data_IF_676079514832
#
_entry.id   IF_676079514832
#
_cell.length_a   1.000
_cell.length_b   1.000
_cell.length_c   1.000
_cell.angle_alpha   90.00
_cell.angle_beta   90.00
_cell.angle_gamma   90.00
#
_symmetry.space_group_name_H-M   'P 1'
#
loop_
_entity.id
_entity.type
_entity.pdbx_description
1 polymer ?
#
# COMPACT_ATOMS: atom_id res chain seq x y z
N UNK A 1 -9.64 -17.36 -1.32
CA UNK A 1 -9.11 -16.87 -2.39
C UNK A 1 -7.54 -16.61 -1.23
N UNK A 2 -6.61 -16.55 -1.59
CA UNK A 2 -5.25 -16.66 -1.02
C UNK A 2 -5.28 -15.52 -1.12
N UNK A 3 -5.50 -14.09 -0.09
CA UNK A 3 -4.94 -12.93 -0.34
C UNK A 3 -3.52 -13.18 -0.19
N UNK A 4 -2.94 -12.01 -1.39
CA UNK A 4 -1.74 -12.25 -1.58
C UNK A 4 -1.11 -10.76 -1.56
N UNK A 5 -0.28 -10.59 -0.22
CA UNK A 5 0.16 -9.36 0.29
C UNK A 5 1.19 -8.44 -0.43
N UNK A 6 1.38 -7.53 -0.87
CA UNK A 6 2.59 -6.88 -1.35
C UNK A 6 3.29 -5.34 -0.70
N UNK A 7 3.94 -5.50 -0.11
CA UNK A 7 4.46 -4.56 0.61
C UNK A 7 5.73 -4.35 -0.21
N UNK A 8 5.98 -2.73 -0.89
CA UNK A 8 7.04 -2.71 -1.80
C UNK A 8 7.72 -1.63 -1.35
N UNK A 9 8.71 -1.34 -0.48
CA UNK A 9 9.14 -0.50 0.23
C UNK A 9 10.63 -0.59 -0.28
N UNK A 10 11.05 -1.61 -0.11
CA UNK A 10 12.86 -1.75 -0.26
C UNK A 10 13.56 -2.40 -1.19
N UNK A 11 12.83 -1.86 -2.57
CA UNK A 11 13.09 -2.65 -3.62
C UNK A 11 13.78 -2.27 -4.48
N UNK A 12 13.93 -0.75 -4.60
CA UNK A 12 14.26 -0.07 -5.70
C UNK A 12 15.60 0.06 -5.74
N UNK A 13 16.11 -0.40 -7.47
CA UNK A 13 17.78 0.18 -7.16
C UNK A 13 18.27 0.82 -7.04
N UNK A 14 17.60 2.35 -7.16
CA UNK A 14 18.19 3.70 -6.66
C UNK A 14 18.93 3.84 -5.32
N UNK A 15 18.08 2.96 -4.19
CA UNK A 15 18.19 2.93 -2.95
C UNK A 15 19.37 1.44 -2.54
N UNK A 16 18.76 0.44 -3.04
CA UNK A 16 19.27 -0.88 -2.99
C UNK A 16 19.83 -1.60 -4.42
N UNK A 17 20.80 -1.10 -4.99
CA UNK A 17 21.40 -1.39 -6.15
C UNK A 17 21.75 -3.17 -6.20
N UNK A 18 22.25 -3.36 -4.96
CA UNK A 18 22.95 -5.01 -4.82
C UNK A 18 22.07 -5.66 -4.72
N UNK A 19 20.96 -4.90 -3.93
CA UNK A 19 19.75 -5.77 -3.28
C UNK A 19 19.79 -6.45 -2.44
N UNK A 20 20.67 -5.84 -1.09
CA UNK A 20 21.11 -6.14 -0.24
C UNK A 20 20.60 -5.90 1.19
N UNK A 21 19.57 -4.74 1.12
CA UNK A 21 18.43 -4.53 2.06
C UNK A 21 17.57 -5.44 1.96
N UNK A 22 16.87 -5.94 0.62
CA UNK A 22 16.08 -6.73 -0.14
C UNK A 22 16.44 -8.12 0.53
N UNK A 23 17.53 -8.52 0.23
CA UNK A 23 17.85 -10.33 0.92
C UNK A 23 17.84 -10.21 2.41
N UNK A 24 18.32 -9.04 3.31
CA UNK A 24 18.32 -8.86 4.51
C UNK A 24 16.87 -8.95 4.82
N UNK A 25 15.92 -8.28 4.26
CA UNK A 25 14.51 -8.39 4.34
C UNK A 25 13.72 -9.40 4.37
N UNK A 26 14.31 -10.50 3.29
CA UNK A 26 13.72 -11.79 2.94
C UNK A 26 14.53 -12.81 4.11
N UNK A 27 15.88 -12.78 4.43
CA UNK A 27 16.31 -13.27 5.26
C UNK A 27 15.32 -13.50 6.80
N UNK A 28 15.12 -12.04 7.05
CA UNK A 28 14.63 -12.17 8.51
C UNK A 28 13.18 -12.42 8.65
N UNK A 29 12.60 -12.09 7.71
CA UNK A 29 10.94 -12.21 7.69
C UNK A 29 10.42 -13.20 6.86
N UNK A 30 10.24 -14.36 7.38
CA UNK A 30 10.43 -15.47 6.32
C UNK A 30 7.99 -15.13 5.51
N UNK A 31 8.83 -15.78 3.99
CA UNK A 31 7.33 -15.46 3.90
C UNK A 31 7.04 -14.03 2.71
N UNK A 32 8.24 -13.31 3.04
CA UNK A 32 8.25 -11.78 2.64
C UNK A 32 9.29 -11.94 1.18
N UNK A 33 8.52 -11.70 0.06
CA UNK A 33 9.69 -11.40 -1.10
C UNK A 33 9.86 -10.26 -1.42
N UNK A 34 10.65 -9.78 -1.50
CA UNK A 34 11.26 -8.18 -1.92
C UNK A 34 11.20 -7.89 -3.80
N UNK A 35 9.95 -7.07 -4.28
CA UNK A 35 9.96 -6.88 -5.70
C UNK A 35 11.25 -5.98 -6.16
N UNK A 36 12.64 -6.47 -7.09
CA UNK A 36 13.50 -5.40 -6.93
C UNK A 36 13.12 -4.47 -8.74
N UNK A 37 12.83 -3.40 -8.37
CA UNK A 37 12.00 -2.54 -9.30
C UNK A 37 13.06 -1.33 -9.52
N UNK A 38 12.91 -0.98 -11.22
CA UNK A 38 14.08 0.11 -11.49
C UNK A 38 13.17 1.36 -11.56
N UNK A 39 12.04 1.73 -11.23
CA UNK A 39 11.20 2.69 -11.64
C UNK A 39 10.32 3.12 -10.26
N UNK A 40 10.81 4.46 -9.55
CA UNK A 40 9.88 4.29 -8.67
C UNK A 40 8.35 4.95 -8.82
N UNK A 41 7.46 4.08 -7.33
CA UNK A 41 6.12 4.69 -7.53
C UNK A 41 5.79 6.30 -7.61
N UNK A 42 4.77 6.79 -8.04
CA UNK A 42 3.94 5.69 -8.60
C UNK A 42 4.18 5.43 -9.89
N UNK A 43 5.08 5.10 -10.76
CA UNK A 43 5.64 4.94 -11.93
C UNK A 43 5.50 3.36 -12.01
N UNK A 44 6.28 2.63 -13.14
CA UNK A 44 6.00 1.45 -13.03
C UNK A 44 5.43 0.35 -13.62
N UNK A 45 5.24 -0.58 -14.12
CA UNK A 45 4.34 -1.55 -14.70
C UNK A 45 4.20 -2.90 -13.53
N UNK A 46 3.14 -3.60 -13.60
CA UNK A 46 3.28 -4.37 -12.84
C UNK A 46 3.58 -5.75 -13.21
N UNK A 47 4.04 -5.87 -14.58
CA UNK A 47 3.95 -7.44 -14.74
C UNK A 47 4.93 -7.85 -14.11
N UNK A 48 6.42 -7.50 -13.69
CA UNK A 48 7.18 -7.69 -12.61
C UNK A 48 6.20 -9.30 -11.49
N UNK A 49 5.46 -8.13 -10.75
CA UNK A 49 4.48 -8.53 -10.02
C UNK A 49 3.38 -9.46 -10.26
N UNK A 50 2.97 -9.28 -10.97
CA UNK A 50 1.78 -10.41 -11.77
C UNK A 50 2.70 -11.75 -12.09
N UNK A 51 3.96 -11.73 -12.58
CA UNK A 51 4.73 -12.87 -13.32
C UNK A 51 5.42 -13.73 -11.96
N UNK A 52 5.56 -12.80 -11.01
CA UNK A 52 6.15 -13.33 -9.39
C UNK A 52 4.80 -14.13 -9.21
N UNK A 53 3.47 -13.49 -8.92
CA UNK A 53 2.48 -14.43 -8.45
C UNK A 53 1.80 -15.31 -8.83
N UNK A 54 1.82 -15.11 -10.42
CA UNK A 54 1.35 -15.87 -11.35
C UNK A 54 -0.19 -15.44 -11.82
N UNK A 55 -0.61 -14.43 -10.84
CA UNK A 55 -1.99 -13.87 -11.17
C UNK A 55 -2.09 -12.12 -11.64
N UNK A 56 -2.93 -11.90 -12.40
CA UNK A 56 -3.64 -10.30 -12.71
C UNK A 56 -3.32 -10.10 -11.70
N UNK A 57 -3.12 -8.40 -11.59
CA UNK A 57 -2.81 -7.51 -10.57
C UNK A 57 -4.79 -6.83 -10.16
N UNK A 58 -5.57 -7.22 -10.91
CA UNK A 58 -6.91 -7.08 -10.15
C UNK A 58 -7.07 -8.34 -9.37
N UNK A 59 -6.23 -9.29 -9.05
CA UNK A 59 -6.56 -10.65 -8.39
C UNK A 59 -5.19 -10.18 -7.15
N UNK A 60 -4.67 -9.10 -7.16
CA UNK A 60 -3.48 -8.70 -5.97
C UNK A 60 -3.89 -7.83 -4.77
N UNK A 61 -3.96 -7.67 -3.70
CA UNK A 61 -3.94 -6.30 -3.12
C UNK A 61 -2.48 -5.77 -2.66
N UNK A 62 -2.84 -4.76 -2.90
CA UNK A 62 -1.06 -3.80 -2.56
C UNK A 62 -2.01 -3.22 -1.10
N UNK A 63 -0.90 -2.86 -0.11
CA UNK A 63 -1.03 -2.30 1.19
C UNK A 63 0.04 -1.27 1.18
N UNK A 64 -0.51 0.12 1.51
CA UNK A 64 0.61 0.83 2.23
C UNK A 64 0.16 2.09 2.57
N UNK A 65 0.52 3.00 3.19
CA UNK A 65 0.77 4.22 3.84
C UNK A 65 0.11 5.52 3.13
N UNK A 66 0.71 5.53 2.17
CA UNK A 66 1.11 6.61 1.32
C UNK A 66 -0.33 7.11 0.16
N UNK A 67 -1.00 7.65 -0.22
CA UNK A 67 -1.93 8.34 -1.26
C UNK A 67 -1.26 8.01 -2.48
N UNK A 68 -0.19 9.13 -2.88
CA UNK A 68 0.71 9.48 -3.86
C UNK A 68 1.60 8.50 -4.65
N UNK A 69 2.35 7.72 -3.46
CA UNK A 69 2.56 6.22 -3.93
C UNK A 69 2.06 5.03 -4.22
N UNK A 70 1.62 4.43 -3.23
CA UNK A 70 0.77 3.42 -2.69
C UNK A 70 -0.54 3.14 -3.23
N UNK A 71 -1.37 3.80 -3.11
CA UNK A 71 -2.57 4.23 -3.26
C UNK A 71 -3.01 4.14 -4.93
N UNK A 72 -2.23 5.25 -5.62
CA UNK A 72 -1.93 5.86 -6.84
C UNK A 72 -1.25 4.37 -7.98
N UNK A 73 -0.37 3.80 -7.67
CA UNK A 73 0.56 2.74 -7.76
C UNK A 73 -0.66 1.67 -8.21
N UNK A 74 -1.15 0.88 -7.05
CA UNK A 74 -1.74 0.03 -7.20
C UNK A 74 -2.90 0.66 -8.31
N UNK A 75 -3.84 1.58 -8.10
CA UNK A 75 -5.15 2.20 -8.99
C UNK A 75 -4.70 2.04 -10.50
N UNK A 76 -3.69 2.34 -10.54
CA UNK A 76 -2.93 3.14 -12.42
C UNK A 76 -2.78 0.94 -13.14
N UNK A 77 -2.15 0.37 -12.04
CA UNK A 77 -2.30 -0.52 -12.57
C UNK A 77 -3.24 -1.80 -11.98
N UNK A 78 -4.77 -1.89 -11.51
CA UNK A 78 -5.38 -2.28 -10.87
C UNK A 78 -5.24 -3.38 -9.94
N UNK A 79 -4.79 -3.26 -8.89
CA UNK A 79 -4.72 -3.58 -7.60
C UNK A 79 -5.95 -3.39 -6.82
N UNK A 80 -5.85 -4.03 -5.61
CA UNK A 80 -7.07 -3.75 -4.44
C UNK A 80 -6.51 -3.08 -3.63
N UNK A 81 -6.15 -1.49 -3.29
CA UNK A 81 -5.33 -1.50 -2.61
C UNK A 81 -5.89 -1.05 -0.93
N UNK A 82 -4.98 -1.09 -0.12
CA UNK A 82 -5.19 -0.62 1.28
C UNK A 82 -4.61 -0.08 1.58
N UNK A 83 -4.95 0.93 2.36
CA UNK A 83 -4.30 2.24 2.65
C UNK A 83 -3.90 1.74 4.53
N UNK A 84 -3.11 1.63 5.23
CA UNK A 84 -3.31 2.00 6.69
C UNK A 84 -2.53 2.91 7.10
N UNK A 85 -2.33 3.17 8.35
CA UNK A 85 -2.00 4.31 9.20
C UNK A 85 -0.17 3.78 9.04
N UNK A 86 0.45 4.82 8.98
CA UNK A 86 2.22 4.69 9.32
C UNK A 86 2.76 4.20 9.98
N UNK A 87 3.56 3.02 9.94
CA UNK A 87 4.03 2.47 11.32
C UNK A 87 4.57 2.89 12.03
N UNK A 88 5.57 3.84 11.51
CA UNK A 88 6.27 4.81 12.10
C UNK A 88 6.81 6.04 12.03
N UNK A 89 6.42 7.17 13.23
CA UNK A 89 6.46 8.66 12.36
C UNK A 89 7.72 9.23 13.41
N UNK A 90 8.21 8.43 13.73
CA UNK A 90 9.76 8.81 14.54
C UNK A 90 11.06 9.54 13.84
N UNK A 91 11.34 8.89 12.43
CA UNK A 91 12.61 8.86 11.85
C UNK A 91 12.21 10.08 10.49
N UNK A 92 10.73 10.83 10.29
CA UNK A 92 10.19 11.00 9.09
C UNK A 92 10.75 12.41 8.90
N UNK A 93 11.56 13.08 7.66
CA UNK A 93 11.47 14.29 7.71
C UNK A 93 10.52 15.07 7.61
N UNK A 94 10.94 16.11 8.37
CA UNK A 94 9.39 17.49 8.24
C UNK A 94 8.89 17.48 7.25
N UNK A 95 9.29 17.26 6.03
CA UNK A 95 8.93 17.39 4.61
C UNK A 95 7.76 16.64 4.28
N UNK A 96 8.42 15.05 4.80
CA UNK A 96 7.81 13.84 4.34
C UNK A 96 6.22 14.18 5.06
N UNK A 97 6.53 14.77 6.44
CA UNK A 97 5.19 14.89 7.46
C UNK A 97 4.23 15.61 6.81
N UNK A 98 4.90 17.40 6.32
CA UNK A 98 3.57 17.73 5.77
C UNK A 98 3.14 17.78 3.84
N UNK A 99 3.73 16.90 3.51
CA UNK A 99 3.54 16.32 2.25
C UNK A 99 2.17 15.41 2.57
N UNK A 100 2.21 14.54 3.58
CA UNK A 100 1.37 13.82 4.08
C UNK A 100 0.29 14.24 4.33
N UNK A 101 0.22 15.70 5.29
CA UNK A 101 -0.86 16.39 5.51
C UNK A 101 -1.22 16.84 4.56
N UNK A 102 -0.63 17.58 3.02
CA UNK A 102 -1.12 17.95 2.25
C UNK A 102 -1.81 16.60 0.96
N UNK A 103 -1.52 15.61 1.16
CA UNK A 103 -1.57 14.49 0.51
C UNK A 103 -3.66 14.33 0.86
N UNK A 104 -3.59 14.24 2.35
CA UNK A 104 -4.52 13.84 3.35
C UNK A 104 -5.32 15.24 3.07
N UNK A 105 -5.50 16.63 2.93
CA UNK A 105 -6.38 17.50 2.61
C UNK A 105 -6.73 17.45 0.80
N UNK A 106 -6.03 16.71 0.04
CA UNK A 106 -6.30 16.90 -1.41
C UNK A 106 -7.53 16.04 -1.18
N UNK A 107 -7.37 14.59 -0.67
CA UNK A 107 -8.05 13.55 -0.83
C UNK A 107 -9.60 13.62 0.08
N UNK A 108 -9.73 14.91 1.08
CA UNK A 108 -10.42 15.15 1.49
C UNK A 108 -11.58 16.12 0.93
N UNK A 109 -10.45 17.00 0.57
CA UNK A 109 -11.56 18.02 -0.80
C UNK A 109 -12.20 17.51 -1.77
N UNK A 110 -11.15 16.30 -2.37
CA UNK A 110 -12.00 15.55 -3.42
C UNK A 110 -13.24 14.66 -2.45
N UNK A 111 -13.37 14.03 -1.99
CA UNK A 111 -14.55 13.52 -0.61
C UNK A 111 -15.76 14.43 -0.97
N UNK A 112 -15.17 15.36 0.08
CA UNK A 112 -15.99 16.85 -0.29
C UNK A 112 -16.87 17.16 -1.62
N UNK A 113 -15.61 17.31 -2.43
CA UNK A 113 -16.46 17.37 -4.32
C UNK A 113 -17.53 16.64 -4.87
N UNK A 114 -17.72 15.10 -3.62
CA UNK A 114 -18.36 14.11 -4.42
C UNK A 114 -17.39 13.06 -4.99
N UNK A 115 -16.37 13.30 -5.10
CA UNK A 115 -15.61 12.17 -5.73
C UNK A 115 -15.42 10.91 -4.66
N UNK A 116 -15.52 9.35 -5.36
CA UNK A 116 -15.34 8.68 -4.49
C UNK A 116 -14.36 7.33 -5.49
N UNK A 117 -13.83 6.90 -4.67
CA UNK A 117 -12.52 5.77 -4.69
C UNK A 117 -13.47 4.53 -5.63
N UNK A 118 -12.66 4.28 -7.15
CA UNK A 118 -13.49 3.23 -7.77
C UNK A 118 -13.65 1.47 -6.77
N UNK A 119 -14.81 1.46 -6.92
CA UNK A 119 -15.61 0.06 -6.50
C UNK A 119 -14.40 -1.20 -7.27
N UNK A 120 -13.89 -2.26 -6.32
CA UNK A 120 -12.69 -3.01 -6.75
C UNK A 120 -13.28 -4.29 -7.02
N UNK A 121 -13.35 -5.41 -8.42
CA UNK A 121 -13.38 -6.44 -8.12
C UNK A 121 -13.51 -7.32 -7.08
N UNK A 122 -12.64 -7.52 -6.17
CA UNK A 122 -12.57 -8.45 -5.29
C UNK A 122 -13.11 -7.90 -3.76
N UNK A 123 -13.84 -6.84 -4.28
CA UNK A 123 -14.44 -6.00 -2.61
C UNK A 123 -15.35 -5.46 -3.26
N UNK A 124 -16.47 -5.92 -3.01
CA UNK A 124 -17.54 -4.58 -3.58
C UNK A 124 -17.93 -3.67 -2.29
N UNK A 125 -17.92 -4.96 -0.89
CA UNK A 125 -18.33 -3.92 0.01
C UNK A 125 -17.02 -4.25 1.28
N UNK A 126 -16.48 -3.05 1.32
CA UNK A 126 -14.91 -2.91 2.26
C UNK A 126 -15.70 -3.39 4.04
N UNK A 127 -16.64 -3.11 4.26
CA UNK A 127 -17.26 -3.77 5.55
C UNK A 127 -16.82 -5.37 5.23
N UNK A 128 -16.88 -6.25 4.70
CA UNK A 128 -16.78 -7.72 4.63
C UNK A 128 -15.39 -8.19 4.90
N UNK A 129 -14.23 -7.35 5.28
CA UNK A 129 -12.71 -7.48 5.54
C UNK A 129 -12.31 -6.92 6.58
N UNK A 130 -13.83 -5.99 7.24
CA UNK A 130 -13.22 -5.23 8.73
C UNK A 130 -14.03 -6.09 9.11
N UNK A 131 -12.81 -7.30 9.82
CA UNK A 131 -13.49 -8.61 11.33
C UNK A 131 -13.64 -7.31 12.10
N UNK A 132 -12.93 -6.01 12.53
CA UNK A 132 -12.57 -5.73 13.61
C UNK A 132 -13.08 -3.87 13.77
N UNK A 133 -14.07 -3.68 14.12
CA UNK A 133 -14.41 -2.05 13.81
C UNK A 133 -14.17 -1.17 15.78
N UNK A 134 -12.97 -0.84 15.45
CA UNK A 134 -12.55 -0.64 17.38
C UNK A 134 -13.83 0.71 17.64
N UNK A 135 -14.76 1.05 16.61
CA UNK A 135 -15.68 2.23 16.92
C UNK A 135 -17.23 1.26 16.60
N UNK A 136 -17.28 0.00 17.04
CA UNK A 136 -18.35 -0.18 17.22
C UNK A 136 -18.59 -1.22 18.09
N UNK A 137 -17.17 -1.79 19.06
CA UNK A 137 -17.09 -2.63 19.95
C UNK A 137 -17.24 -1.69 21.50
N UNK A 138 -18.01 -1.22 22.08
CA UNK A 138 -18.26 -0.53 23.61
C UNK A 138 -17.48 -0.54 24.56
N UNK A 139 -16.37 -1.82 24.18
CA UNK A 139 -15.26 -1.89 25.01
C UNK A 139 -13.81 -1.66 24.54
N UNK A 140 -13.86 -0.96 23.56
CA UNK A 140 -12.24 -0.23 23.22
C UNK A 140 -11.78 0.33 24.18
N UNK A 141 -10.59 0.16 24.77
CA UNK A 141 -10.50 1.30 25.81
C UNK A 141 -9.93 2.57 25.37
N UNK A 142 -10.64 3.25 25.68
CA UNK A 142 -10.35 4.98 25.17
C UNK A 142 -8.80 5.09 24.95
N UNK A 143 -8.67 5.48 24.40
CA UNK A 143 -6.81 6.08 24.37
C UNK A 143 -7.11 7.68 23.21
#
# INVERSE_FOLDING_TARGET
MELMCLLIAAGLKQYDPDGLEAAVIEATIQGVHVIRHDIKKPGGEAKEIESYFGCSASNLVLVGDRYFTDVVYGNRNGFFTVLTEPLNFANESFIVRKVRKFETYIVNYWYRKGHRPIKHPLLPDARQIVKFDPYKDPMAPGA
#
